data_IF_827830249232
#
_entry.id   IF_827830249232
#
_cell.length_a   1.000
_cell.length_b   1.000
_cell.length_c   1.000
_cell.angle_alpha   90.00
_cell.angle_beta   90.00
_cell.angle_gamma   90.00
#
_symmetry.space_group_name_H-M   'P 1'
#
loop_
_entity.id
_entity.type
_entity.pdbx_description
1 polymer ?
#
# COMPACT_ATOMS: atom_id res chain seq x y z
N UNK A 1 13.20 -5.79 -59.19
CA UNK A 1 13.21 -6.62 -58.27
C UNK A 1 14.62 -6.22 -57.21
N UNK A 2 15.39 -5.51 -57.82
CA UNK A 2 16.83 -4.98 -57.28
C UNK A 2 16.99 -3.30 -57.02
N UNK A 3 15.72 -2.61 -57.00
CA UNK A 3 15.73 -1.08 -56.96
C UNK A 3 14.87 -1.18 -55.77
N UNK A 4 14.05 -1.72 -54.86
CA UNK A 4 13.37 -2.09 -53.66
C UNK A 4 14.57 -2.07 -52.71
N UNK A 5 15.26 -3.43 -52.47
CA UNK A 5 16.31 -3.50 -51.85
C UNK A 5 17.00 -2.37 -51.35
N UNK A 6 17.07 -1.69 -51.97
CA UNK A 6 17.99 -0.64 -51.89
C UNK A 6 17.55 0.63 -51.38
N UNK A 7 16.37 1.29 -51.37
CA UNK A 7 15.94 1.89 -50.79
C UNK A 7 15.24 1.53 -49.25
N UNK A 8 14.98 0.50 -49.01
CA UNK A 8 14.93 -0.28 -47.87
C UNK A 8 16.13 -0.18 -47.36
N UNK A 9 17.32 -0.40 -47.56
CA UNK A 9 18.60 -0.39 -46.98
C UNK A 9 18.86 0.93 -46.32
N UNK A 10 18.66 1.78 -47.19
CA UNK A 10 18.92 2.90 -46.89
C UNK A 10 18.44 3.63 -45.74
N UNK A 11 16.92 3.53 -45.72
CA UNK A 11 15.70 3.97 -44.70
C UNK A 11 16.24 2.97 -43.05
N UNK A 12 16.73 2.16 -43.35
CA UNK A 12 16.93 0.95 -42.13
C UNK A 12 18.56 1.74 -41.61
N UNK A 13 19.66 1.90 -42.30
CA UNK A 13 20.41 2.85 -42.10
C UNK A 13 20.79 3.85 -41.77
N UNK A 14 19.36 4.70 -41.92
CA UNK A 14 19.42 6.14 -41.49
C UNK A 14 19.03 5.97 -40.06
N UNK A 15 18.64 5.44 -39.12
CA UNK A 15 17.44 5.00 -37.89
C UNK A 15 18.27 4.04 -37.25
N UNK A 16 19.42 3.63 -37.49
CA UNK A 16 20.45 2.55 -36.28
C UNK A 16 20.61 3.32 -35.24
N UNK A 17 20.36 2.56 -34.20
CA UNK A 17 20.78 2.84 -32.65
C UNK A 17 21.80 2.01 -32.05
N UNK A 18 23.11 2.28 -31.46
CA UNK A 18 23.51 1.33 -30.72
C UNK A 18 23.57 1.07 -29.40
N UNK A 19 23.93 0.18 -29.16
CA UNK A 19 23.44 -0.35 -27.42
C UNK A 19 24.53 0.61 -26.57
N UNK A 20 23.87 1.53 -25.69
CA UNK A 20 24.48 1.78 -24.88
C UNK A 20 25.98 1.51 -23.81
N UNK A 21 25.80 0.04 -23.75
CA UNK A 21 26.57 -0.61 -23.14
C UNK A 21 27.48 -1.54 -23.60
N UNK A 22 27.31 -1.85 -24.91
CA UNK A 22 28.66 -2.28 -25.96
C UNK A 22 28.74 -1.89 -27.43
N UNK A 23 27.90 -1.21 -27.53
CA UNK A 23 27.97 -0.40 -29.00
C UNK A 23 27.74 -1.29 -30.39
N UNK A 24 27.07 -2.54 -29.82
CA UNK A 24 26.39 -3.21 -30.60
C UNK A 24 25.25 -2.33 -31.74
N UNK A 25 25.34 -2.97 -32.91
CA UNK A 25 24.03 -1.86 -33.35
C UNK A 25 22.62 -2.84 -33.56
N UNK A 26 21.73 -1.94 -33.18
CA UNK A 26 20.47 -2.36 -33.16
C UNK A 26 19.62 -2.11 -33.92
N UNK A 27 18.81 -3.52 -34.31
CA UNK A 27 17.70 -2.96 -35.42
C UNK A 27 16.46 -2.78 -34.87
N UNK A 28 15.39 -1.74 -35.56
CA UNK A 28 14.15 -1.32 -34.82
C UNK A 28 13.26 -2.38 -35.12
N UNK A 29 12.18 -2.11 -34.46
CA UNK A 29 11.39 -3.26 -34.56
C UNK A 29 9.83 -2.59 -34.98
N UNK A 30 9.00 -3.61 -35.25
CA UNK A 30 8.11 -3.19 -35.50
C UNK A 30 7.35 -2.07 -37.13
N UNK A 31 7.00 -1.28 -37.63
CA UNK A 31 6.72 -0.94 -38.81
C UNK A 31 6.86 0.54 -38.82
N UNK A 32 6.79 1.76 -37.62
CA UNK A 32 7.09 2.67 -37.66
C UNK A 32 8.39 3.58 -38.26
N UNK A 33 9.62 2.51 -38.43
CA UNK A 33 10.59 3.23 -38.79
C UNK A 33 10.71 3.13 -40.23
N UNK A 34 9.62 2.58 -41.27
CA UNK A 34 9.32 2.77 -42.01
C UNK A 34 8.55 4.10 -42.85
N UNK A 35 8.25 4.54 -41.86
CA UNK A 35 7.87 5.83 -42.45
C UNK A 35 8.65 7.37 -41.98
N UNK A 36 8.91 8.20 -42.72
CA UNK A 36 9.86 9.03 -43.18
C UNK A 36 9.30 10.21 -41.95
N UNK A 37 8.10 10.37 -41.88
CA UNK A 37 7.68 11.20 -41.06
C UNK A 37 7.74 11.09 -39.65
N UNK A 38 7.77 9.41 -38.87
CA UNK A 38 7.92 9.06 -37.39
C UNK A 38 9.13 9.60 -36.64
N UNK A 39 8.82 10.65 -36.02
CA UNK A 39 9.86 10.92 -34.76
C UNK A 39 10.79 9.47 -34.31
N UNK A 40 12.09 9.84 -34.17
CA UNK A 40 13.47 9.35 -33.78
C UNK A 40 12.61 8.20 -32.75
N UNK A 41 12.47 9.43 -31.56
CA UNK A 41 11.82 8.76 -30.23
C UNK A 41 10.77 7.86 -30.07
N UNK A 42 10.08 7.57 -31.33
CA UNK A 42 8.65 6.74 -31.34
C UNK A 42 9.10 5.67 -32.02
N UNK A 43 10.30 5.32 -32.78
CA UNK A 43 10.73 4.09 -32.97
C UNK A 43 11.48 3.50 -31.94
N UNK A 44 11.10 1.98 -31.37
CA UNK A 44 11.30 0.73 -31.25
C UNK A 44 12.64 0.14 -31.68
N UNK A 45 13.37 -0.42 -30.71
CA UNK A 45 14.69 -1.22 -30.95
C UNK A 45 14.64 -1.81 -30.35
N UNK A 46 15.27 -3.37 -30.63
CA UNK A 46 15.60 -4.90 -30.72
C UNK A 46 16.23 -4.21 -29.22
N UNK A 47 16.36 -5.02 -28.03
CA UNK A 47 17.02 -5.07 -26.66
C UNK A 47 18.34 -6.27 -27.15
N UNK A 48 19.38 -5.30 -26.70
CA UNK A 48 20.68 -5.99 -26.64
C UNK A 48 21.22 -7.07 -25.76
N UNK A 49 21.44 -8.18 -26.76
CA UNK A 49 21.99 -9.59 -25.53
C UNK A 49 23.38 -9.54 -25.05
N UNK A 50 24.13 -8.51 -25.08
CA UNK A 50 24.82 -8.18 -24.18
C UNK A 50 24.11 -8.35 -22.43
N UNK A 51 24.75 -8.53 -21.48
CA UNK A 51 25.16 -8.77 -20.00
C UNK A 51 24.37 -7.72 -19.34
N UNK A 52 25.25 -6.42 -19.67
CA UNK A 52 24.90 -5.28 -19.19
C UNK A 52 23.26 -4.93 -19.52
N UNK A 53 22.80 -5.17 -20.81
CA UNK A 53 21.10 -4.57 -21.41
C UNK A 53 20.49 -5.58 -20.79
N UNK A 54 20.75 -6.88 -20.53
CA UNK A 54 19.93 -7.73 -20.20
C UNK A 54 19.53 -7.53 -18.63
N UNK A 55 20.41 -7.48 -18.13
CA UNK A 55 20.43 -6.38 -16.71
C UNK A 55 19.74 -5.54 -16.29
N UNK A 56 20.35 -4.55 -17.16
CA UNK A 56 19.34 -3.15 -17.12
C UNK A 56 17.58 -3.42 -17.51
N UNK A 57 17.27 -3.87 -18.77
CA UNK A 57 15.94 -4.35 -19.04
C UNK A 57 15.08 -5.19 -18.16
N UNK A 58 15.92 -6.19 -17.55
CA UNK A 58 15.46 -6.77 -16.51
C UNK A 58 14.86 -6.14 -15.05
N UNK A 59 16.09 -4.64 -14.76
CA UNK A 59 15.71 -4.53 -14.04
C UNK A 59 14.13 -2.96 -14.29
N UNK A 60 14.44 -2.54 -15.24
CA UNK A 60 13.32 -1.59 -16.01
C UNK A 60 12.04 -2.16 -16.27
N UNK A 61 11.96 -3.75 -16.36
CA UNK A 61 10.54 -4.28 -16.76
C UNK A 61 9.92 -4.58 -15.41
N UNK A 62 10.93 -4.72 -14.70
CA UNK A 62 10.61 -4.90 -13.24
C UNK A 62 9.69 -3.49 -12.40
N UNK A 63 10.38 -2.27 -12.99
CA UNK A 63 10.17 -1.21 -12.59
C UNK A 63 8.67 -0.89 -13.12
N UNK A 64 8.45 -1.07 -14.48
CA UNK A 64 7.75 -0.71 -15.10
C UNK A 64 6.41 -1.58 -15.27
N UNK A 65 6.87 -3.04 -14.03
CA UNK A 65 5.58 -3.99 -13.88
C UNK A 65 5.10 -3.08 -12.24
N UNK A 66 6.00 -2.88 -11.61
CA UNK A 66 5.61 -2.26 -10.36
C UNK A 66 4.30 -1.18 -10.66
N UNK A 67 5.14 -0.21 -11.52
CA UNK A 67 4.53 1.52 -11.68
C UNK A 67 2.94 0.98 -12.12
N UNK A 68 2.77 -0.08 -13.25
CA UNK A 68 1.63 -0.77 -13.71
C UNK A 68 0.65 -1.07 -12.66
N UNK A 69 1.15 -1.85 -11.93
CA UNK A 69 0.62 -2.76 -10.47
C UNK A 69 -0.15 -1.57 -9.46
N UNK A 70 0.92 -0.43 -9.29
CA UNK A 70 0.23 0.72 -8.52
C UNK A 70 -0.78 1.35 -8.90
N UNK A 71 -0.42 2.28 -9.71
CA UNK A 71 -1.92 2.83 -11.01
C UNK A 71 -2.78 2.02 -11.16
N UNK A 72 -3.26 0.34 -11.05
CA UNK A 72 -4.14 -0.74 -11.08
C UNK A 72 -4.82 -0.20 -9.74
N UNK A 73 -3.77 -0.11 -8.38
CA UNK A 73 -4.33 -0.46 -6.91
C UNK A 73 -5.15 1.10 -7.03
N UNK A 74 -4.24 2.50 -7.46
CA UNK A 74 -4.58 4.00 -7.31
C UNK A 74 -6.21 3.71 -7.89
N UNK A 75 -6.22 2.75 -9.03
CA UNK A 75 -7.65 2.97 -9.95
C UNK A 75 -8.97 2.37 -8.75
N UNK A 76 -8.58 0.66 -8.34
CA UNK A 76 -9.52 0.00 -7.42
C UNK A 76 -9.68 0.86 -6.60
N UNK A 77 -8.83 1.42 -6.10
CA UNK A 77 -8.92 2.26 -4.12
C UNK A 77 -9.79 3.62 -4.71
N UNK A 78 -9.86 4.21 -5.50
CA UNK A 78 -10.62 5.17 -6.21
C UNK A 78 -11.79 5.06 -6.32
N UNK A 79 -11.98 3.59 -7.38
CA UNK A 79 -13.50 3.30 -7.51
C UNK A 79 -13.86 2.94 -6.37
N UNK A 80 -13.50 1.52 -5.25
CA UNK A 80 -14.58 1.23 -4.22
C UNK A 80 -14.69 2.10 -3.43
N UNK A 81 -13.83 3.39 -2.73
CA UNK A 81 -13.65 3.85 -1.48
C UNK A 81 -14.35 5.56 -2.56
N UNK A 82 -14.07 5.89 -3.59
CA UNK A 82 -14.87 7.28 -3.61
C UNK A 82 -16.08 8.19 -3.20
N UNK A 83 -17.24 6.90 -2.86
CA UNK A 83 -18.14 7.84 -1.70
C UNK A 83 -18.29 6.97 -0.36
N UNK A 84 -16.96 6.48 0.22
CA UNK A 84 -16.86 6.09 1.11
C UNK A 84 -16.85 6.83 2.34
N UNK A 85 -17.94 6.52 3.50
CA UNK A 85 -17.55 7.41 4.81
C UNK A 85 -15.81 7.80 4.98
N UNK A 86 -15.01 6.39 4.90
CA UNK A 86 -13.77 6.94 5.27
C UNK A 86 -13.09 8.43 4.77
N UNK A 87 -13.29 8.45 3.55
CA UNK A 87 -12.60 9.41 2.89
C UNK A 87 -12.65 10.66 3.14
N UNK A 88 -14.08 10.89 3.34
CA UNK A 88 -14.84 12.63 4.13
C UNK A 88 -14.34 12.65 5.37
N UNK A 89 -14.45 11.54 6.62
CA UNK A 89 -14.15 11.50 7.93
C UNK A 89 -12.90 11.79 7.74
N UNK A 90 -11.83 11.61 7.41
CA UNK A 90 -10.12 11.53 7.45
C UNK A 90 -9.58 12.51 6.91
N UNK A 91 -9.98 13.30 5.59
CA UNK A 91 -9.67 13.86 4.61
C UNK A 91 -9.01 15.16 5.42
N UNK A 92 -9.92 15.76 6.82
CA UNK A 92 -9.25 17.06 7.33
C UNK A 92 -7.95 16.56 8.73
N UNK A 93 -7.78 15.67 8.95
CA UNK A 93 -6.88 15.07 10.26
C UNK A 93 -5.81 14.82 9.70
N UNK A 94 -5.05 15.97 10.07
CA UNK A 94 -3.97 16.25 10.27
C UNK A 94 -2.90 15.97 11.63
N UNK A 95 -1.41 16.38 10.99
CA UNK A 95 -0.77 16.84 12.53
C UNK A 95 -0.75 17.98 13.28
N UNK A 96 -1.27 18.80 12.42
CA UNK A 96 -1.60 20.67 12.54
C UNK A 96 -2.11 20.86 13.24
N UNK A 97 -3.28 20.25 13.02
CA UNK A 97 -4.71 20.32 13.47
C UNK A 97 -4.83 19.30 14.73
N UNK A 98 -4.14 18.37 15.24
CA UNK A 98 -4.54 17.87 16.02
C UNK A 98 -4.29 18.43 17.43
N UNK A 99 -5.18 18.08 18.46
CA UNK A 99 -5.34 18.44 19.83
C UNK A 99 -4.09 17.76 20.47
N UNK A 100 -2.80 18.59 20.86
CA UNK A 100 -1.52 17.90 21.68
C UNK A 100 -1.96 17.73 23.11
N UNK A 101 -2.83 18.44 23.66
CA UNK A 101 -3.09 18.32 24.95
C UNK A 101 -4.23 17.15 25.75
N UNK A 102 -4.11 16.27 24.59
CA UNK A 102 -4.62 15.11 24.20
C UNK A 102 -4.13 14.10 24.85
N UNK A 103 -2.31 14.49 24.59
CA UNK A 103 -1.53 12.74 24.48
C UNK A 103 -0.52 13.54 25.04
N UNK A 104 0.62 12.52 25.20
CA UNK A 104 1.66 13.41 25.55
C UNK A 104 2.71 13.45 24.31
N UNK A 105 3.77 14.67 24.17
CA UNK A 105 4.34 15.10 22.85
C UNK A 105 5.31 14.05 22.83
N UNK A 106 5.75 13.23 23.87
CA UNK A 106 6.70 12.23 23.34
C UNK A 106 6.03 10.87 22.41
N UNK A 107 4.63 10.83 22.65
CA UNK A 107 3.61 9.85 21.73
C UNK A 107 3.41 10.51 19.95
N UNK A 108 3.18 11.83 20.15
CA UNK A 108 3.12 12.60 19.07
C UNK A 108 4.49 12.67 18.46
N UNK A 109 5.56 12.81 18.52
CA UNK A 109 6.77 12.69 18.18
C UNK A 109 7.47 11.50 17.74
N UNK A 110 6.98 10.01 18.58
CA UNK A 110 7.15 8.83 18.10
C UNK A 110 6.49 8.32 16.57
N UNK A 111 5.11 9.03 16.57
CA UNK A 111 4.57 8.62 15.47
C UNK A 111 4.86 9.37 14.12
N UNK A 112 5.29 10.62 14.61
CA UNK A 112 5.67 11.63 13.18
C UNK A 112 7.31 10.87 12.87
N UNK A 113 7.95 11.04 13.98
CA UNK A 113 8.91 9.79 13.24
C UNK A 113 8.48 8.80 13.08
N UNK A 114 7.68 7.84 13.10
CA UNK A 114 7.48 7.05 12.19
C UNK A 114 6.65 6.88 10.85
N UNK A 115 5.69 8.23 10.97
CA UNK A 115 5.43 8.34 9.53
C UNK A 115 6.61 8.85 8.31
N UNK A 116 7.44 9.13 8.94
CA UNK A 116 8.52 9.87 8.03
C UNK A 116 9.79 8.49 7.58
N UNK A 117 9.60 7.78 8.34
CA UNK A 117 10.70 6.75 7.95
C UNK A 117 9.53 5.83 7.47
N UNK A 118 8.24 5.39 7.41
CA UNK A 118 7.19 5.06 6.25
C UNK A 118 7.38 6.03 5.30
N UNK A 119 7.28 7.14 5.00
CA UNK A 119 7.84 8.20 3.93
C UNK A 119 8.67 7.54 3.23
N UNK A 120 10.46 7.66 4.08
CA UNK A 120 11.75 7.46 3.40
C UNK A 120 12.00 5.95 3.10
N UNK A 121 10.36 4.93 3.08
CA UNK A 121 10.31 3.10 2.98
C UNK A 121 11.54 2.95 3.73
N UNK A 122 11.86 3.03 4.86
CA UNK A 122 12.97 2.73 5.68
C UNK A 122 11.97 1.72 7.01
N UNK A 123 10.94 1.95 6.76
CA UNK A 123 10.16 1.30 8.04
C UNK A 123 9.28 0.12 7.54
N UNK A 124 9.52 -1.04 8.24
CA UNK A 124 8.68 -2.26 7.88
C UNK A 124 8.06 -2.65 8.99
N UNK A 125 8.22 -2.48 10.28
CA UNK A 125 7.68 -2.70 11.38
C UNK A 125 6.36 -2.00 11.52
N UNK A 126 4.54 -2.48 11.88
CA UNK A 126 3.76 -1.60 12.24
C UNK A 126 3.72 -1.03 13.08
N UNK A 127 2.63 -0.33 13.57
CA UNK A 127 2.43 0.66 14.56
C UNK A 127 0.92 0.01 15.25
N UNK A 128 0.55 -0.14 16.52
CA UNK A 128 -0.41 -0.07 17.41
C UNK A 128 -0.26 1.15 18.13
N UNK A 129 -1.73 1.74 18.07
CA UNK A 129 -2.00 2.85 18.81
C UNK A 129 -3.09 2.60 19.85
N UNK A 130 -2.65 2.28 20.92
CA UNK A 130 -3.79 2.04 21.81
C UNK A 130 -4.25 3.11 22.85
N UNK A 131 -5.37 3.11 23.66
CA UNK A 131 -5.12 4.23 24.46
C UNK A 131 -7.10 4.26 24.62
N UNK A 132 -7.54 5.16 25.40
CA UNK A 132 -9.26 5.14 26.16
C UNK A 132 -9.55 5.59 24.46
N UNK A 133 -11.14 5.50 24.49
CA UNK A 133 -11.72 6.30 23.65
C UNK A 133 -11.63 7.82 23.56
N UNK A 134 -11.54 8.89 22.39
CA UNK A 134 -11.62 10.16 22.75
C UNK A 134 -10.46 10.82 23.08
N UNK A 135 -9.26 10.06 22.82
CA UNK A 135 -7.93 10.92 23.06
C UNK A 135 -7.09 10.82 21.88
N UNK A 136 -7.72 10.70 20.64
CA UNK A 136 -7.54 11.03 19.43
C UNK A 136 -6.67 10.10 18.43
N UNK A 137 -6.55 8.54 18.96
CA UNK A 137 -6.21 8.16 17.96
C UNK A 137 -6.49 7.46 16.44
N UNK A 138 -7.45 7.83 16.05
CA UNK A 138 -8.29 8.23 14.98
C UNK A 138 -7.67 9.35 14.25
N UNK A 139 -7.81 10.33 15.08
CA UNK A 139 -6.56 11.59 14.23
C UNK A 139 -5.49 11.22 13.89
N UNK A 140 -4.88 10.98 14.72
CA UNK A 140 -3.46 10.29 14.13
C UNK A 140 -3.15 9.25 13.07
N UNK A 141 -4.43 8.24 12.80
CA UNK A 141 -4.36 7.17 12.42
C UNK A 141 -4.31 8.00 10.71
N UNK A 142 -4.94 9.04 10.84
CA UNK A 142 -5.26 9.55 9.98
C UNK A 142 -4.49 10.60 9.10
N UNK A 143 -3.79 11.59 10.38
CA UNK A 143 -3.44 11.77 10.04
C UNK A 143 -1.47 11.37 9.40
N UNK A 144 -1.49 10.53 9.73
CA UNK A 144 -0.16 9.12 8.91
C UNK A 144 -0.85 9.14 7.37
N UNK A 145 -1.95 8.37 7.69
CA UNK A 145 -2.36 8.13 6.02
C UNK A 145 -2.45 9.45 5.08
N UNK A 146 -2.78 10.90 5.03
CA UNK A 146 -2.83 12.03 5.03
C UNK A 146 -1.48 12.33 4.21
N UNK A 147 -0.84 12.28 5.08
CA UNK A 147 0.88 12.58 5.00
C UNK A 147 1.39 11.81 4.05
N UNK A 148 1.28 10.23 4.23
CA UNK A 148 1.45 9.35 3.18
C UNK A 148 1.21 9.49 1.84
N UNK A 149 -0.19 9.84 1.73
CA UNK A 149 -0.82 10.17 0.49
C UNK A 149 -0.36 11.45 -0.37
N UNK A 150 0.22 12.45 0.24
CA UNK A 150 0.82 13.57 -0.05
C UNK A 150 1.54 13.13 -0.51
N UNK A 151 2.79 12.52 -0.20
CA UNK A 151 4.02 11.32 -0.60
C UNK A 151 4.07 10.64 -1.65
N UNK A 152 2.40 10.49 -2.51
CA UNK A 152 2.48 9.72 -2.96
C UNK A 152 2.07 8.30 -2.91
N UNK A 153 2.11 7.32 -1.68
CA UNK A 153 1.92 6.44 -1.17
C UNK A 153 0.59 5.97 -1.79
N UNK A 154 0.49 4.33 -1.93
CA UNK A 154 -0.92 3.96 -1.89
C UNK A 154 -1.14 3.44 -0.51
N UNK A 155 -2.31 4.42 0.58
CA UNK A 155 -2.33 4.36 1.57
C UNK A 155 -4.22 3.80 1.33
N UNK A 156 -4.60 2.82 2.29
CA UNK A 156 -5.88 2.60 2.95
C UNK A 156 -6.22 2.72 4.39
N UNK A 157 -6.87 3.38 4.72
CA UNK A 157 -7.35 3.86 5.85
C UNK A 157 -9.04 3.71 5.95
N UNK A 158 -9.69 2.72 7.38
CA UNK A 158 -10.90 2.56 7.70
C UNK A 158 -11.26 1.55 8.23
N UNK A 159 -12.03 0.88 9.28
CA UNK A 159 -12.40 -0.07 10.24
C UNK A 159 -12.81 -1.55 9.63
N UNK A 160 -11.75 -2.74 9.98
CA UNK A 160 -11.75 -3.79 9.64
C UNK A 160 -13.43 -4.00 8.94
N UNK A 161 -14.42 -3.95 9.49
CA UNK A 161 -15.77 -4.44 9.29
C UNK A 161 -15.96 -3.95 7.49
N UNK A 162 -15.46 -2.66 7.44
CA UNK A 162 -15.57 -1.49 6.33
C UNK A 162 -14.61 -2.42 5.05
N UNK A 163 -13.44 -2.97 5.52
CA UNK A 163 -12.68 -3.21 4.13
C UNK A 163 -12.99 -5.07 4.03
N UNK A 164 -13.75 -5.51 4.92
CA UNK A 164 -14.22 -6.88 4.91
C UNK A 164 -15.57 -7.15 3.74
N UNK A 165 -16.15 -5.84 4.09
CA UNK A 165 -17.40 -6.00 3.83
C UNK A 165 -17.28 -5.51 2.30
N UNK A 166 -16.33 -5.14 1.83
CA UNK A 166 -15.43 -4.89 0.02
C UNK A 166 -15.52 -6.10 -0.21
N UNK A 167 -14.56 -6.62 0.63
CA UNK A 167 -14.26 -8.26 -0.06
C UNK A 167 -15.74 -8.54 -0.32
N UNK A 168 -16.46 -8.86 0.39
CA UNK A 168 -17.91 -9.58 0.19
C UNK A 168 -18.77 -8.94 -0.79
N UNK A 169 -18.76 -7.85 -1.02
CA UNK A 169 -19.02 -6.91 -1.95
C UNK A 169 -18.69 -7.71 -3.76
N UNK A 170 -17.65 -7.98 -3.57
CA UNK A 170 -16.63 -8.58 -5.15
C UNK A 170 -17.51 -10.03 -4.90
N UNK A 171 -18.33 -10.92 -3.81
CA UNK A 171 -19.11 -11.96 -4.60
C UNK A 171 -20.57 -11.39 -4.98
N UNK A 172 -21.10 -10.36 -5.38
CA UNK A 172 -22.15 -9.86 -6.41
C UNK A 172 -21.72 -9.31 -7.63
N UNK A 173 -20.75 -9.19 -7.46
CA UNK A 173 -19.80 -7.79 -8.82
C UNK A 173 -18.93 -8.31 -9.15
N UNK A 174 -18.71 -8.70 -10.19
CA UNK A 174 -17.41 -9.72 -10.73
C UNK A 174 -16.43 -8.97 -11.83
N UNK A 175 -16.27 -7.52 -11.07
CA UNK A 175 -16.08 -6.33 -11.69
C UNK A 175 -13.58 -7.12 -10.93
N UNK A 176 -14.10 -7.28 -9.68
CA UNK A 176 -12.85 -7.22 -9.03
C UNK A 176 -13.10 -8.67 -8.28
N UNK A 177 -11.92 -9.73 -7.99
CA UNK A 177 -12.10 -10.55 -7.54
C UNK A 177 -11.76 -10.73 -5.95
N UNK A 178 -12.53 -11.21 -4.97
CA UNK A 178 -11.72 -11.86 -3.91
C UNK A 178 -10.14 -11.40 -3.62
N UNK A 179 -9.41 -12.10 -4.42
CA UNK A 179 -8.32 -12.98 -4.46
C UNK A 179 -7.26 -11.45 -4.65
N UNK A 180 -8.12 -10.79 -5.67
CA UNK A 180 -6.95 -9.45 -5.98
C UNK A 180 -7.30 -8.27 -5.09
N UNK A 181 -8.89 -8.20 -4.65
CA UNK A 181 -8.41 -7.49 -2.74
C UNK A 181 -8.30 -7.51 -2.10
N UNK A 182 -7.85 -8.49 -1.54
CA UNK A 182 -6.80 -9.32 -0.23
C UNK A 182 -5.06 -9.19 -1.40
N UNK A 183 -5.05 -9.23 -2.13
CA UNK A 183 -3.54 -8.67 -2.80
C UNK A 183 -3.60 -7.41 -2.95
N UNK A 184 -4.47 -6.28 -3.20
CA UNK A 184 -4.71 -5.07 -2.81
C UNK A 184 -4.20 -5.01 -1.56
N UNK A 185 -4.72 -5.61 -0.82
CA UNK A 185 -4.79 -4.80 0.82
C UNK A 185 -3.39 -5.31 1.35
N UNK A 186 -2.71 -6.68 0.78
CA UNK A 186 -1.47 -7.06 1.04
C UNK A 186 -0.05 -6.12 0.94
N UNK A 187 -0.12 -5.80 -0.11
CA UNK A 187 0.80 -5.39 -1.32
C UNK A 187 0.61 -3.62 -1.55
N UNK A 188 -0.21 -2.86 -0.46
CA UNK A 188 -0.21 -1.52 -0.83
C UNK A 188 0.96 -0.79 -0.03
N UNK A 189 1.05 0.47 0.19
CA UNK A 189 2.28 1.42 0.75
C UNK A 189 2.01 0.98 2.33
N UNK A 190 0.76 1.67 2.81
CA UNK A 190 0.47 1.47 3.60
C UNK A 190 -1.03 0.71 4.20
N UNK A 191 -1.38 0.24 4.93
CA UNK A 191 -3.21 -0.19 5.46
C UNK A 191 -3.38 0.56 6.81
N UNK A 192 -4.16 1.09 7.52
CA UNK A 192 -4.70 1.49 8.23
C UNK A 192 -6.14 1.46 8.95
N UNK A 193 -6.20 0.44 9.90
CA UNK A 193 -7.51 -0.79 10.40
C UNK A 193 -7.21 0.48 12.26
N UNK A 194 -8.90 0.87 11.99
CA UNK A 194 -8.98 1.83 12.91
C UNK A 194 -10.35 1.40 13.75
N UNK A 195 -10.02 1.60 15.02
CA UNK A 195 -10.77 0.75 16.37
C UNK A 195 -10.99 -0.69 16.02
N UNK A 196 -9.72 -0.88 16.00
CA UNK A 196 -9.93 -2.98 15.63
C UNK A 196 -10.75 -2.98 17.81
N UNK A 197 -11.22 -4.22 17.23
CA UNK A 197 -12.06 -4.83 18.39
C UNK A 197 -12.81 -4.63 19.11
N UNK A 198 -13.63 -3.34 18.39
CA UNK A 198 -15.07 -3.15 18.81
C UNK A 198 -15.97 -3.76 17.90
N UNK A 199 -15.63 -4.25 16.75
CA UNK A 199 -16.86 -5.52 16.39
C UNK A 199 -16.83 -6.68 16.44
N UNK A 200 -17.58 -7.51 16.38
CA UNK A 200 -17.49 -8.74 16.28
C UNK A 200 -16.95 -9.66 15.21
N UNK A 201 -15.90 -10.19 15.15
CA UNK A 201 -15.18 -10.57 14.23
C UNK A 201 -15.33 -12.16 13.97
N UNK A 202 -15.92 -12.48 12.46
CA UNK A 202 -16.73 -14.04 12.03
C UNK A 202 -14.67 -14.52 11.80
N UNK A 203 -15.40 -16.08 12.30
CA UNK A 203 -14.13 -17.04 11.41
C UNK A 203 -13.67 -16.76 10.29
N UNK A 204 -14.43 -16.43 9.27
CA UNK A 204 -14.02 -15.87 7.91
C UNK A 204 -13.41 -14.45 7.96
N UNK A 205 -13.56 -14.07 8.86
CA UNK A 205 -13.09 -12.57 9.18
C UNK A 205 -11.67 -12.53 9.66
N UNK A 206 -11.63 -13.55 10.45
CA UNK A 206 -10.18 -13.74 11.13
C UNK A 206 -9.32 -14.43 10.30
N UNK A 207 -9.74 -14.86 9.31
CA UNK A 207 -8.69 -15.89 7.99
C UNK A 207 -8.32 -14.56 7.22
N UNK A 208 -9.15 -13.64 6.85
CA UNK A 208 -8.89 -13.16 5.85
C UNK A 208 -8.22 -11.74 6.36
N UNK A 209 -8.26 -11.11 7.88
CA UNK A 209 -7.31 -10.46 8.29
C UNK A 209 -6.44 -11.21 8.54
N UNK A 210 -6.14 -12.92 9.03
CA UNK A 210 -4.52 -13.02 9.27
C UNK A 210 -4.13 -13.16 7.79
N UNK A 211 -4.35 -13.46 6.89
CA UNK A 211 -4.31 -13.84 5.41
C UNK A 211 -3.37 -12.32 5.09
N UNK A 212 -4.11 -11.45 5.05
CA UNK A 212 -3.64 -9.84 4.69
C UNK A 212 -2.50 -9.27 5.65
N UNK A 213 -2.31 -9.96 7.32
CA UNK A 213 -1.29 -9.17 7.63
C UNK A 213 -0.09 -10.56 7.85
N UNK A 214 0.02 -11.68 7.26
CA UNK A 214 0.64 -12.56 6.88
C UNK A 214 1.80 -11.92 5.51
N UNK A 215 0.83 -11.95 4.54
CA UNK A 215 1.14 -11.38 3.69
C UNK A 215 2.13 -9.99 3.49
N UNK A 216 1.87 -9.39 4.75
CA UNK A 216 2.40 -7.68 4.70
C UNK A 216 3.46 -8.11 5.44
N UNK A 217 3.55 -8.81 6.91
CA UNK A 217 4.80 -9.66 7.31
C UNK A 217 5.60 -9.91 6.33
N UNK A 218 5.69 -10.97 5.26
CA UNK A 218 6.51 -11.22 4.60
C UNK A 218 6.69 -10.79 3.28
N UNK A 219 6.57 -9.72 3.29
CA UNK A 219 6.47 -8.29 1.77
C UNK A 219 7.10 -7.47 3.13
N UNK A 220 7.36 -7.30 4.25
CA UNK A 220 7.77 -6.07 5.10
C UNK A 220 6.98 -5.18 5.03
N UNK A 221 5.78 -4.78 4.39
CA UNK A 221 5.25 -3.58 4.69
C UNK A 221 4.52 -3.34 6.03
N UNK A 222 4.34 -2.01 6.82
CA UNK A 222 3.75 -1.65 7.60
C UNK A 222 2.15 -1.72 7.35
N UNK A 223 1.61 -2.03 8.70
CA UNK A 223 0.35 -1.89 9.08
C UNK A 223 -0.12 -0.70 10.43
N UNK A 224 -0.65 -0.16 10.01
CA UNK A 224 -1.43 0.73 11.46
C UNK A 224 -2.84 0.50 11.92
N UNK A 225 -2.63 0.34 13.55
CA UNK A 225 -3.92 -0.30 13.97
C UNK A 225 -4.06 0.73 15.32
N UNK A 226 -5.45 0.97 15.03
CA UNK A 226 -5.77 1.56 16.46
C UNK A 226 -6.58 0.76 17.01
N UNK A 227 -6.56 0.84 18.50
CA UNK A 227 -7.69 0.20 19.32
C UNK A 227 -7.78 0.71 20.81
N UNK A 228 -8.64 0.59 21.30
CA UNK A 228 -9.14 0.70 22.72
C UNK A 228 -8.52 -0.39 24.04
N UNK A 229 -8.32 -1.48 22.96
CA UNK A 229 -7.82 -2.68 24.16
C UNK A 229 -6.51 -2.76 24.38
N UNK A 230 -5.99 -3.33 25.24
CA UNK A 230 -4.42 -4.11 25.19
C UNK A 230 -4.67 -5.58 24.74
N UNK A 231 -3.63 -6.00 24.74
CA UNK A 231 -3.26 -7.46 23.98
C UNK A 231 -4.30 -8.48 24.16
N UNK A 232 -4.51 -8.56 25.95
CA UNK A 232 -5.35 -9.24 26.17
C UNK A 232 -6.51 -8.71 26.10
N UNK A 233 -7.25 -8.08 26.11
CA UNK A 233 -8.43 -7.57 25.56
C UNK A 233 -8.82 -7.57 24.49
N UNK A 234 -7.99 -7.56 23.35
CA UNK A 234 -7.99 -7.39 21.94
C UNK A 234 -8.07 -9.49 21.83
N UNK A 235 -7.41 -10.39 22.68
CA UNK A 235 -7.50 -11.12 22.31
C UNK A 235 -8.70 -12.14 22.71
N UNK A 236 -9.41 -11.74 24.03
CA UNK A 236 -10.35 -11.96 24.43
C UNK A 236 -11.52 -11.98 23.86
N UNK A 237 -11.46 -10.40 22.92
CA UNK A 237 -12.90 -9.87 22.28
C UNK A 237 -12.85 -10.88 20.81
N UNK A 238 -11.82 -11.31 20.13
CA UNK A 238 -11.51 -11.95 19.35
C UNK A 238 -12.01 -13.63 19.33
N UNK A 239 -11.75 -13.88 20.34
CA UNK A 239 -12.04 -15.21 21.30
C UNK A 239 -13.71 -15.39 21.36
N UNK A 240 -14.42 -14.11 21.30
CA UNK A 240 -15.75 -14.33 21.59
C UNK A 240 -16.82 -15.39 20.42
N UNK A 241 -16.80 -16.46 20.91
CA UNK A 241 -17.74 -16.94 19.95
C UNK A 241 -17.02 -17.73 18.77
N UNK A 242 -15.83 -17.29 18.50
CA UNK A 242 -14.66 -18.06 17.39
C UNK A 242 -14.02 -19.13 17.78
N UNK A 243 -12.88 -19.42 16.99
CA UNK A 243 -11.73 -20.20 17.03
C UNK A 243 -10.93 -19.60 17.75
N UNK A 244 -10.42 -20.32 18.51
CA UNK A 244 -9.92 -19.39 19.50
C UNK A 244 -8.55 -19.28 18.90
N UNK A 245 -7.51 -20.61 18.29
CA UNK A 245 -6.28 -20.61 18.29
C UNK A 245 -6.24 -19.92 17.11
N UNK A 246 -7.31 -19.91 16.30
CA UNK A 246 -6.92 -18.27 14.98
C UNK A 246 -6.83 -17.08 15.38
N UNK A 247 -7.84 -16.71 16.62
CA UNK A 247 -7.75 -15.55 17.37
C UNK A 247 -6.24 -15.14 17.77
N UNK A 248 -5.77 -16.27 18.39
CA UNK A 248 -3.89 -15.71 19.24
C UNK A 248 -3.19 -16.22 18.10
N UNK A 249 -3.36 -17.05 16.84
CA UNK A 249 -2.17 -16.64 15.53
C UNK A 249 -2.75 -15.48 15.33
N UNK A 250 -3.81 -14.36 14.57
CA UNK A 250 -3.71 -13.10 14.74
C UNK A 250 -3.12 -12.29 15.24
N UNK A 251 -3.50 -12.26 16.55
CA UNK A 251 -3.09 -11.16 17.53
C UNK A 251 -1.53 -11.28 18.24
N UNK A 252 -1.08 -12.52 18.09
CA UNK A 252 0.31 -12.53 18.22
C UNK A 252 0.99 -11.73 16.85
N UNK A 253 0.72 -12.09 15.71
CA UNK A 253 1.01 -11.87 14.42
C UNK A 253 1.37 -10.36 14.44
N UNK A 254 0.30 -10.02 14.65
CA UNK A 254 0.21 -8.47 15.06
C UNK A 254 1.15 -7.68 15.98
N UNK A 255 1.18 -8.13 17.18
CA UNK A 255 1.96 -7.88 17.97
C UNK A 255 3.47 -7.99 17.54
N UNK A 256 3.92 -9.49 17.07
CA UNK A 256 5.13 -9.26 16.72
C UNK A 256 5.56 -8.62 15.23
N UNK A 257 5.44 -8.38 14.34
CA UNK A 257 4.97 -7.11 13.39
C UNK A 257 4.96 -5.54 13.76
N UNK A 258 4.65 -5.44 15.09
CA UNK A 258 4.22 -3.93 15.53
C UNK A 258 4.74 -3.69 16.46
N UNK A 259 5.27 -2.03 16.48
CA UNK A 259 5.64 -1.37 17.85
C UNK A 259 4.47 -0.82 18.46
N UNK A 260 3.79 -0.95 19.75
CA UNK A 260 3.19 0.02 20.54
C UNK A 260 3.53 1.49 21.25
N UNK A 261 2.47 1.87 20.59
CA UNK A 261 2.34 3.43 21.52
C UNK A 261 0.84 3.38 22.13
N UNK A 262 1.09 3.31 23.28
CA UNK A 262 -0.17 3.96 24.18
C UNK A 262 -0.13 5.48 24.95
N UNK A 263 -2.07 5.57 24.43
CA UNK A 263 -2.25 6.91 25.09
C UNK A 263 -2.46 6.94 26.59
N UNK A 264 -2.05 7.58 27.23
CA UNK A 264 -2.41 7.52 28.47
C UNK A 264 -3.04 9.15 28.87
N UNK A 265 -4.54 9.29 28.78
CA UNK A 265 -4.81 9.99 29.37
C UNK A 265 -4.75 10.78 30.92
N UNK A 266 -3.70 11.71 31.30
CA UNK A 266 -3.52 12.08 32.53
C UNK A 266 -4.71 13.10 33.03
N UNK A 267 -5.67 13.56 32.54
CA UNK A 267 -6.35 14.80 32.95
C UNK A 267 -7.39 14.47 33.02
N UNK A 268 -7.89 12.81 32.81
CA UNK A 268 -9.20 12.07 33.35
C UNK A 268 -9.55 11.54 34.39
N UNK A 269 -8.27 11.42 35.13
CA UNK A 269 -8.18 11.12 36.69
C UNK A 269 -8.68 11.82 37.81
N UNK A 270 -8.66 13.01 37.43
CA UNK A 270 -9.54 14.15 38.65
C UNK A 270 -10.91 14.39 38.15
N UNK A 271 -11.60 13.90 37.51
CA UNK A 271 -12.95 14.19 37.17
C UNK A 271 -13.88 13.09 36.95
N UNK A 272 -13.65 12.11 38.10
CA UNK A 272 -14.62 10.86 39.05
C UNK A 272 -15.02 11.68 40.26
N UNK A 273 -16.36 12.66 40.51
CA UNK A 273 -16.95 13.10 41.30
C UNK A 273 -18.31 12.61 41.22
#
# INVERSE_FOLDING_TARGET
>A
MVLENTVLTKVINRKLKNCGFCNKELKPIGFDYLYENVSPDCIEYERCDCEKSKQYWAKKDKEDYLNMKREYYRKIINQLYKNSYMKKNYQNMNFENFNKELVNDIAIKIIEDYTEKCIAKKQTNGLIITGTSGVGKTHLAAAIANKLIEKGQIVLIGRLTTLLDKIKETFADNTISENELIELYSNIDMIIIDDLGTERVSKWSLEKLYTIIENRNENRLPIVITTRFDKNGLSKRFKEGQDEELADAVINKLYQMCYGVTFINEKRVSKSR
#
